data_IF_671455314221
#
_entry.id   IF_671455314221
#
_cell.length_a   1.000
_cell.length_b   1.000
_cell.length_c   1.000
_cell.angle_alpha   90.00
_cell.angle_beta   90.00
_cell.angle_gamma   90.00
#
_symmetry.space_group_name_H-M   'P 1'
#
loop_
_entity.id
_entity.type
_entity.pdbx_description
1 polymer ?
#
# COMPACT_ATOMS: atom_id res chain seq x y z
N UNK A 1 -9.93 12.67 24.31
CA UNK A 1 -10.18 11.78 23.28
C UNK A 1 -11.23 11.18 23.82
N UNK A 2 -13.05 11.41 23.45
CA UNK A 2 -14.11 10.72 23.49
C UNK A 2 -13.74 9.72 22.29
N UNK A 3 -14.64 8.78 22.40
CA UNK A 3 -14.60 7.53 21.77
C UNK A 3 -15.34 7.60 20.57
N UNK A 4 -16.24 8.83 20.55
CA UNK A 4 -16.11 9.30 18.92
C UNK A 4 -15.72 10.13 18.50
N UNK A 5 -14.57 10.35 18.65
CA UNK A 5 -13.50 11.43 18.19
C UNK A 5 -12.07 10.81 17.61
N UNK A 6 -12.42 9.17 17.89
CA UNK A 6 -11.59 8.31 17.60
C UNK A 6 -11.82 7.50 16.41
N UNK A 7 -13.77 7.69 16.77
CA UNK A 7 -14.30 6.75 14.97
C UNK A 7 -14.35 7.93 14.37
N UNK A 8 -14.60 8.76 14.35
CA UNK A 8 -14.50 10.01 13.65
C UNK A 8 -12.85 10.04 12.96
N UNK A 9 -11.87 9.97 13.43
CA UNK A 9 -10.43 9.45 13.09
C UNK A 9 -10.54 7.91 12.26
N UNK A 10 -10.82 6.88 12.94
CA UNK A 10 -10.88 6.05 12.04
C UNK A 10 -11.52 6.30 10.37
N UNK A 11 -13.09 6.87 10.63
CA UNK A 11 -13.75 6.62 9.46
C UNK A 11 -13.07 8.12 8.87
N UNK A 12 -12.22 9.11 8.83
CA UNK A 12 -11.71 9.64 7.86
C UNK A 12 -10.41 9.18 7.59
N UNK A 13 -9.82 8.04 8.37
CA UNK A 13 -8.45 7.27 7.80
C UNK A 13 -8.59 6.18 6.39
N UNK A 14 -10.14 5.75 6.93
CA UNK A 14 -10.45 4.49 5.28
C UNK A 14 -11.34 5.53 4.39
N UNK A 15 -11.75 6.55 4.54
CA UNK A 15 -12.36 6.91 3.25
C UNK A 15 -12.05 8.33 3.66
N UNK A 16 -10.96 8.79 3.01
CA UNK A 16 -10.45 10.21 2.71
C UNK A 16 -10.63 11.07 1.23
N UNK A 17 -11.37 10.06 0.64
CA UNK A 17 -12.25 11.01 -0.67
C UNK A 17 -13.58 11.34 -0.24
N UNK A 18 -14.43 11.48 1.02
CA UNK A 18 -15.16 11.98 1.73
C UNK A 18 -15.08 13.14 1.81
N UNK A 19 -15.26 14.72 1.60
CA UNK A 19 -15.47 15.87 1.59
C UNK A 19 -14.86 16.40 3.11
N UNK A 20 -15.27 15.52 3.76
CA UNK A 20 -15.53 15.76 5.36
C UNK A 20 -14.33 15.22 6.22
N UNK A 21 -13.77 14.22 5.70
CA UNK A 21 -12.38 13.69 6.18
C UNK A 21 -11.84 14.55 5.06
N UNK A 22 -11.65 14.90 3.93
CA UNK A 22 -10.63 15.89 3.34
C UNK A 22 -10.46 16.94 3.89
N UNK A 23 -11.49 17.89 4.54
CA UNK A 23 -11.24 18.86 5.86
C UNK A 23 -10.60 18.48 7.15
N UNK A 24 -11.07 17.43 7.45
CA UNK A 24 -10.37 17.21 8.56
C UNK A 24 -9.03 16.99 8.44
N UNK A 25 -8.50 15.84 7.34
CA UNK A 25 -6.90 16.00 7.31
C UNK A 25 -5.99 17.21 6.48
N UNK A 26 -6.92 17.92 6.24
CA UNK A 26 -6.62 19.72 5.91
C UNK A 26 -5.76 19.93 7.21
N UNK A 27 -7.13 20.04 8.06
CA UNK A 27 -6.57 20.75 9.45
C UNK A 27 -5.60 19.99 9.93
N UNK A 28 -5.07 18.65 10.13
CA UNK A 28 -3.86 18.02 10.50
C UNK A 28 -2.92 18.48 9.50
N UNK A 29 -3.17 18.62 8.41
CA UNK A 29 -1.77 19.08 7.79
C UNK A 29 -1.30 20.60 7.59
N UNK A 30 -2.32 21.38 8.00
CA UNK A 30 -1.73 22.60 8.69
C UNK A 30 -2.04 23.24 9.68
N UNK A 31 0.21 23.16 10.03
CA UNK A 31 0.41 22.78 11.34
C UNK A 31 0.31 24.06 11.82
N UNK A 32 0.79 25.39 10.74
CA UNK A 32 0.21 26.77 11.95
C UNK A 32 -0.64 27.29 12.18
N UNK A 33 -2.13 27.07 10.60
CA UNK A 33 -3.42 27.11 11.29
C UNK A 33 -3.51 28.18 9.88
N UNK A 34 -2.77 28.52 9.31
CA UNK A 34 -2.97 30.10 8.17
C UNK A 34 -4.15 29.55 6.99
N UNK A 35 -4.61 28.13 7.05
CA UNK A 35 -5.69 27.55 5.79
C UNK A 35 -5.03 27.67 4.81
N UNK A 36 -3.57 27.22 4.83
CA UNK A 36 -2.76 26.62 3.29
C UNK A 36 -1.67 25.77 4.22
N UNK A 37 -1.65 24.73 3.16
CA UNK A 37 -0.26 23.63 3.40
C UNK A 37 0.49 24.38 2.77
N UNK A 38 1.99 24.68 3.30
CA UNK A 38 2.82 25.24 2.57
C UNK A 38 3.66 24.08 2.46
N UNK A 39 5.15 24.66 1.97
CA UNK A 39 6.56 23.73 1.68
C UNK A 39 7.15 23.40 3.23
N UNK A 40 6.79 24.19 3.97
CA UNK A 40 6.98 24.20 5.29
C UNK A 40 6.25 22.94 6.30
N UNK A 41 5.13 22.86 6.10
CA UNK A 41 4.23 21.75 6.52
C UNK A 41 4.74 20.33 6.09
N UNK A 42 4.37 20.80 4.81
CA UNK A 42 4.79 19.50 3.66
C UNK A 42 6.24 18.51 4.39
N UNK A 43 7.09 19.18 4.59
CA UNK A 43 8.61 19.15 4.73
C UNK A 43 7.96 18.53 6.15
N UNK A 44 7.90 18.95 7.36
CA UNK A 44 7.62 18.96 8.53
C UNK A 44 7.20 17.56 8.49
N UNK A 45 5.84 16.68 7.95
CA UNK A 45 5.49 15.56 7.51
C UNK A 45 6.37 14.64 6.89
N UNK A 46 6.89 14.96 5.91
CA UNK A 46 8.29 13.99 4.73
C UNK A 46 9.45 13.83 5.81
N UNK A 47 9.81 14.78 6.65
CA UNK A 47 10.98 14.35 7.71
C UNK A 47 10.84 13.31 8.40
N UNK A 48 8.84 12.78 9.03
CA UNK A 48 8.65 11.99 9.60
C UNK A 48 8.06 10.94 8.77
N UNK A 49 7.97 11.15 7.88
CA UNK A 49 7.73 10.02 6.67
C UNK A 49 9.08 9.19 6.63
N UNK A 50 10.14 9.99 6.22
CA UNK A 50 11.09 9.81 6.07
C UNK A 50 11.89 8.66 6.48
N UNK A 51 12.10 9.36 7.94
CA UNK A 51 12.70 8.42 9.17
C UNK A 51 12.09 7.10 9.22
N UNK A 52 10.57 6.78 9.08
CA UNK A 52 9.83 5.85 9.16
C UNK A 52 10.54 4.86 8.16
N UNK A 53 10.42 5.46 7.17
CA UNK A 53 10.98 4.68 5.53
C UNK A 53 12.43 4.05 5.73
N UNK A 54 13.33 5.22 6.54
CA UNK A 54 14.85 4.29 6.98
C UNK A 54 14.77 2.74 7.93
N UNK A 55 13.69 3.19 8.86
CA UNK A 55 13.31 2.05 9.93
C UNK A 55 12.98 0.59 9.16
N UNK A 56 12.27 0.96 7.91
CA UNK A 56 11.86 -0.24 7.15
C UNK A 56 13.01 -0.66 6.05
N UNK A 57 14.03 -0.18 6.11
CA UNK A 57 14.78 -0.19 4.46
C UNK A 57 14.69 0.06 3.86
N UNK A 58 13.49 0.54 3.41
CA UNK A 58 12.99 1.14 2.16
C UNK A 58 13.31 2.93 1.55
N UNK A 59 13.28 2.46 0.50
CA UNK A 59 14.16 3.93 -0.39
C UNK A 59 12.89 5.22 -0.46
N UNK A 60 13.52 6.05 -0.18
CA UNK A 60 12.43 7.45 -0.20
C UNK A 60 12.88 8.33 -0.94
N UNK A 61 11.89 8.99 -2.10
CA UNK A 61 12.32 9.74 -3.40
C UNK A 61 12.29 10.85 -2.59
N UNK A 62 13.37 11.58 -2.92
CA UNK A 62 13.31 12.80 -2.71
C UNK A 62 12.82 14.29 -2.06
N UNK A 63 12.67 14.65 -1.20
CA UNK A 63 11.34 15.67 -0.81
C UNK A 63 11.13 16.91 -2.51
N UNK A 64 12.40 17.30 -3.20
CA UNK A 64 11.96 17.95 -4.29
C UNK A 64 11.47 17.13 -5.45
N UNK A 65 11.53 16.06 -5.64
CA UNK A 65 10.52 14.94 -6.76
C UNK A 65 9.22 15.31 -6.26
N UNK A 66 9.31 14.65 -4.98
CA UNK A 66 7.51 14.54 -4.26
C UNK A 66 6.85 16.14 -4.49
N UNK A 67 7.21 16.97 -4.08
CA UNK A 67 6.99 17.81 -4.09
C UNK A 67 6.49 18.39 -5.72
N UNK A 68 7.60 18.51 -6.36
CA UNK A 68 6.86 18.48 -7.73
C UNK A 68 6.05 17.34 -8.25
N UNK A 69 5.39 16.10 -7.75
CA UNK A 69 4.47 15.53 -7.89
C UNK A 69 3.16 15.96 -7.23
N UNK A 70 3.04 16.53 -6.19
CA UNK A 70 2.19 16.97 -5.58
C UNK A 70 1.93 18.19 -6.29
N UNK A 71 2.46 18.69 -6.31
CA UNK A 71 2.51 19.86 -7.86
C UNK A 71 1.81 19.80 -9.09
N UNK A 72 2.00 18.53 -9.35
CA UNK A 72 1.80 18.19 -10.82
C UNK A 72 0.13 17.71 -10.69
N UNK A 73 -0.21 16.70 -9.57
CA UNK A 73 -1.35 16.48 -9.32
C UNK A 73 -2.61 18.05 -8.98
N UNK A 74 -2.26 18.49 -8.40
CA UNK A 74 -3.09 19.80 -7.94
C UNK A 74 -3.30 20.48 -8.93
N UNK A 75 -1.58 20.80 -9.46
CA UNK A 75 -1.82 22.04 -10.47
C UNK A 75 -2.00 23.47 -9.62
N UNK A 76 -1.56 23.98 -8.53
CA UNK A 76 -2.36 24.94 -7.92
C UNK A 76 -2.38 26.00 -8.46
N UNK A 77 -2.93 26.86 -7.98
CA UNK A 77 -2.45 28.57 -9.18
C UNK A 77 -1.23 29.15 -8.33
N UNK A 78 -1.03 29.06 -7.14
CA UNK A 78 0.69 28.99 -6.86
C UNK A 78 1.17 27.74 -6.66
N UNK A 79 2.40 27.42 -7.14
CA UNK A 79 3.26 26.52 -6.66
C UNK A 79 3.74 26.45 -5.04
N UNK A 80 3.61 25.45 -4.77
CA UNK A 80 4.16 24.88 -3.31
C UNK A 80 3.00 25.68 -2.05
N UNK A 81 2.29 25.87 -2.50
CA UNK A 81 0.76 26.44 -2.25
C UNK A 81 -0.08 25.88 -2.13
N UNK A 82 -0.98 24.65 -1.09
CA UNK A 82 -1.95 24.23 -1.24
C UNK A 82 -3.16 24.72 -0.67
N UNK A 83 -4.35 25.31 -1.11
CA UNK A 83 -5.37 25.48 -0.41
C UNK A 83 -6.19 24.40 -0.17
N UNK A 84 -7.15 24.42 1.01
CA UNK A 84 -8.28 23.83 1.18
C UNK A 84 -9.19 23.66 0.30
N UNK A 85 -9.77 24.59 -0.75
CA UNK A 85 -10.44 24.79 -1.95
C UNK A 85 -9.67 23.90 -3.02
N UNK A 86 -8.58 24.01 -3.11
CA UNK A 86 -7.52 23.48 -4.08
C UNK A 86 -7.53 21.84 -3.90
N UNK A 87 -7.41 21.61 -2.96
CA UNK A 87 -7.50 20.29 -2.23
C UNK A 87 -8.96 19.64 -2.61
N UNK A 88 -10.12 20.18 -2.07
CA UNK A 88 -11.41 19.47 -2.70
C UNK A 88 -11.66 19.56 -4.02
N UNK A 89 -10.77 20.12 -4.96
CA UNK A 89 -11.08 20.21 -6.41
C UNK A 89 -10.59 18.83 -6.73
N UNK A 90 -9.26 18.58 -6.52
CA UNK A 90 -8.74 17.76 -7.11
C UNK A 90 -9.24 16.37 -6.70
N UNK A 91 -9.36 15.23 -7.48
CA UNK A 91 -9.72 14.24 -7.14
C UNK A 91 -8.60 12.97 -6.72
N UNK A 92 -7.44 13.81 -6.91
CA UNK A 92 -6.46 12.97 -6.42
C UNK A 92 -5.19 13.99 -4.92
N UNK A 93 -6.54 14.53 -4.29
CA UNK A 93 -6.24 15.17 -2.98
C UNK A 93 -6.11 13.47 -1.99
N UNK A 94 -7.18 13.02 -1.87
CA UNK A 94 -6.78 11.84 -1.14
C UNK A 94 -5.60 10.70 -1.44
N UNK A 95 -4.63 10.76 -2.78
CA UNK A 95 -3.31 10.27 -2.93
C UNK A 95 -2.21 11.51 -2.18
N UNK A 96 -2.27 12.31 -2.08
CA UNK A 96 -1.32 13.67 -1.29
C UNK A 96 -1.58 13.10 0.08
N UNK A 97 -2.74 13.54 0.84
CA UNK A 97 -2.97 13.22 2.03
C UNK A 97 -2.74 12.02 2.51
N UNK A 98 -2.78 10.72 1.65
CA UNK A 98 -2.19 9.67 1.91
C UNK A 98 -0.93 8.96 2.32
N UNK A 99 0.01 9.96 1.11
CA UNK A 99 1.37 9.41 1.72
C UNK A 99 1.73 10.32 2.64
N UNK A 100 0.94 11.42 2.51
CA UNK A 100 2.06 12.13 3.89
C UNK A 100 1.84 12.19 5.07
N UNK A 101 0.77 10.96 5.63
CA UNK A 101 -0.25 10.59 6.68
C UNK A 101 0.04 8.84 7.05
N UNK A 102 0.69 7.97 5.85
CA UNK A 102 0.48 6.88 5.68
C UNK A 102 1.49 6.39 5.32
N UNK A 103 2.68 5.94 6.00
CA UNK A 103 4.11 5.53 5.60
C UNK A 103 3.70 4.05 4.15
N UNK A 104 2.47 3.27 4.86
CA UNK A 104 2.04 2.28 3.87
C UNK A 104 1.53 2.35 3.00
N UNK A 105 0.45 3.32 2.86
CA UNK A 105 -0.09 3.71 1.29
C UNK A 105 1.25 4.54 0.83
N UNK A 106 1.99 4.86 1.11
CA UNK A 106 2.96 5.77 0.69
C UNK A 106 3.84 4.80 -0.01
N UNK A 107 4.36 3.72 0.17
CA UNK A 107 5.19 2.49 -0.20
C UNK A 107 4.41 2.02 -1.84
N UNK A 108 3.12 1.67 -1.13
CA UNK A 108 2.14 1.00 -1.85
C UNK A 108 1.90 1.99 -3.37
N UNK A 109 1.74 3.40 -3.28
CA UNK A 109 1.77 4.20 -4.48
C UNK A 109 3.02 4.58 -4.89
N UNK A 110 3.96 4.51 -4.49
CA UNK A 110 5.56 4.62 -5.04
C UNK A 110 5.54 3.13 -6.06
N UNK A 111 5.17 2.09 -5.38
CA UNK A 111 5.79 0.77 -5.94
C UNK A 111 4.84 0.64 -6.85
N UNK A 112 3.15 1.17 -7.04
CA UNK A 112 2.21 1.01 -8.06
C UNK A 112 2.36 2.22 -9.37
N UNK A 113 3.48 3.10 -9.20
CA UNK A 113 4.57 4.48 -9.72
C UNK A 113 5.48 3.36 -10.49
N UNK A 114 6.17 3.02 -10.11
CA UNK A 114 7.26 2.46 -10.53
C UNK A 114 6.70 0.70 -11.55
N UNK A 115 5.48 0.32 -11.13
CA UNK A 115 4.95 -0.66 -12.00
C UNK A 115 4.39 -0.15 -13.22
N UNK A 116 3.97 1.43 -13.48
CA UNK A 116 3.35 1.88 -14.33
C UNK A 116 4.26 2.37 -15.27
N UNK A 117 5.29 2.98 -14.38
CA UNK A 117 6.53 3.42 -15.39
C UNK A 117 7.19 2.47 -16.30
N UNK A 118 6.66 0.85 -15.34
CA UNK A 118 7.80 -0.43 -16.41
C UNK A 118 6.78 -0.57 -17.06
N UNK A 119 5.62 -0.30 -17.34
CA UNK A 119 4.59 -0.59 -18.71
C UNK A 119 3.80 -1.45 -18.22
N UNK A 120 3.85 -2.18 -16.93
CA UNK A 120 2.88 -2.78 -16.52
C UNK A 120 1.32 -1.56 -16.12
N UNK A 121 0.66 -2.22 -16.79
CA UNK A 121 -1.14 -1.41 -17.09
C UNK A 121 -1.76 -1.81 -15.55
N UNK A 122 -1.17 -0.62 -14.65
CA UNK A 122 -2.38 -0.61 -13.44
C UNK A 122 -2.28 0.73 -13.63
N UNK A 123 -4.20 0.97 -14.44
CA UNK A 123 -5.00 1.86 -13.87
C UNK A 123 -5.51 2.22 -12.41
N UNK A 124 -4.19 3.36 -11.55
CA UNK A 124 -4.93 3.19 -10.17
C UNK A 124 -6.55 3.92 -10.41
N UNK A 125 -7.07 4.21 -11.29
CA UNK A 125 -8.78 4.80 -11.12
C UNK A 125 -9.36 3.08 -10.76
N UNK A 126 -8.61 2.11 -10.78
CA UNK A 126 -9.74 1.05 -10.67
C UNK A 126 -9.30 0.16 -9.85
N UNK A 127 -8.27 0.26 -8.78
CA UNK A 127 -8.08 -0.62 -7.64
C UNK A 127 -8.46 0.17 -6.54
N UNK A 128 -9.45 0.14 -5.43
CA UNK A 128 -10.10 0.45 -4.61
C UNK A 128 -8.60 -0.03 -3.43
N UNK A 129 -8.78 0.71 -2.59
CA UNK A 129 -7.93 0.34 -1.45
C UNK A 129 -8.31 -0.95 -1.14
N UNK A 130 -9.92 -1.48 -1.03
CA UNK A 130 -10.63 -2.79 -1.06
C UNK A 130 -10.21 -3.72 -2.59
N UNK A 131 -9.43 -3.77 -3.32
CA UNK A 131 -9.36 -4.25 -4.67
C UNK A 131 -7.80 -4.97 -4.40
N UNK A 132 -7.14 -3.93 -3.85
CA UNK A 132 -5.65 -3.82 -3.37
C UNK A 132 -5.62 -5.05 -1.96
N UNK A 133 -6.30 -5.14 -0.85
CA UNK A 133 -6.54 -5.73 0.01
C UNK A 133 -7.49 -7.45 -0.52
N UNK A 134 -8.25 -6.95 -1.32
CA UNK A 134 -8.84 -8.74 -1.79
C UNK A 134 -7.44 -9.15 -2.49
N UNK A 135 -7.15 -8.76 -3.46
CA UNK A 135 -5.97 -9.13 -3.84
C UNK A 135 -4.47 -9.70 -2.81
N UNK A 136 -4.62 -9.13 -1.81
CA UNK A 136 -3.17 -9.36 -0.82
C UNK A 136 -3.40 -10.86 -0.42
N UNK A 137 -5.40 -10.23 0.35
CA UNK A 137 -5.48 -11.79 1.16
C UNK A 137 -5.99 -12.83 0.14
N UNK A 138 -6.35 -12.95 -1.20
CA UNK A 138 -6.66 -13.98 -1.72
C UNK A 138 -4.70 -14.99 -2.24
N UNK A 139 -4.32 -14.29 -2.56
CA UNK A 139 -2.97 -14.90 -2.64
C UNK A 139 -2.43 -15.22 -1.40
N UNK A 140 -2.47 -14.25 -0.38
CA UNK A 140 -1.97 -15.45 1.22
C UNK A 140 -2.94 -16.54 1.30
N UNK A 141 -4.24 -16.53 1.25
CA UNK A 141 -4.85 -17.87 1.53
C UNK A 141 -4.61 -18.90 0.42
N UNK A 142 -4.52 -18.63 -0.86
CA UNK A 142 -3.96 -19.17 -2.03
C UNK A 142 -3.06 -20.50 -1.39
N UNK A 143 -1.63 -19.48 -1.01
CA UNK A 143 -0.49 -20.09 -1.10
C UNK A 143 -0.37 -20.85 0.64
N UNK A 144 -1.32 -20.70 1.64
CA UNK A 144 -2.26 -21.47 2.51
C UNK A 144 -2.57 -22.93 2.43
N UNK A 145 -2.92 -22.50 0.80
CA UNK A 145 -4.08 -24.20 1.03
C UNK A 145 -2.98 -24.87 -0.22
N UNK A 146 -1.96 -24.04 -0.76
CA UNK A 146 -1.08 -25.18 -1.46
C UNK A 146 -0.07 -25.75 -0.37
N UNK A 147 0.25 -25.07 0.70
CA UNK A 147 0.49 -25.69 2.18
C UNK A 147 0.15 -26.82 2.87
N UNK A 148 -1.09 -26.78 3.21
CA UNK A 148 -1.85 -27.97 3.49
C UNK A 148 -2.06 -29.31 2.49
N UNK A 149 -2.18 -28.80 1.11
CA UNK A 149 -2.14 -29.73 -0.18
C UNK A 149 -1.11 -30.99 -0.20
N UNK A 150 -0.07 -30.03 0.09
CA UNK A 150 1.10 -30.81 0.17
C UNK A 150 1.82 -31.35 1.60
N UNK A 151 0.90 -31.55 2.27
CA UNK A 151 0.92 -32.19 3.53
C UNK A 151 0.23 -33.34 3.38
N UNK A 152 -0.94 -32.87 2.68
CA UNK A 152 -1.36 -34.57 2.46
C UNK A 152 -1.55 -35.77 1.22
N UNK A 153 -0.19 -35.43 0.75
CA UNK A 153 0.12 -36.22 -0.56
C UNK A 153 1.04 -37.46 0.29
N UNK A 154 1.60 -37.40 1.95
CA UNK A 154 2.40 -38.83 2.60
C UNK A 154 2.40 -39.38 3.49
N UNK A 155 0.63 -40.26 2.81
CA UNK A 155 0.44 -41.50 3.48
C UNK A 155 -0.47 -41.96 2.68
N UNK A 156 0.05 -43.23 2.35
CA UNK A 156 -0.54 -44.36 1.13
C UNK A 156 0.38 -45.17 1.16
N UNK A 157 0.99 -46.22 1.50
CA UNK A 157 1.59 -47.55 1.45
C UNK A 157 0.85 -48.15 0.05
N UNK A 158 1.52 -48.88 -0.64
CA UNK A 158 1.15 -50.35 -1.06
C UNK A 158 2.46 -51.27 -1.69
N UNK A 159 2.26 -51.88 -0.56
CA UNK A 159 3.30 -52.73 -0.57
C UNK A 159 3.22 -54.00 -1.49
N UNK A 160 4.16 -54.05 -2.38
CA UNK A 160 4.50 -55.49 -3.22
C UNK A 160 5.42 -55.69 -2.86
N UNK A 161 5.83 -57.06 -1.90
CA UNK A 161 6.83 -58.61 -1.76
C UNK A 161 6.67 -58.77 -3.00
N UNK A 162 8.12 -58.95 -3.83
CA UNK A 162 8.05 -59.90 -4.88
C UNK A 162 9.16 -60.79 -3.92
N UNK A 163 9.07 -62.06 -3.35
CA UNK A 163 10.00 -63.08 -3.01
C UNK A 163 11.26 -63.61 -4.20
N UNK A 164 12.24 -63.37 -3.97
CA UNK A 164 13.17 -64.28 -4.69
C UNK A 164 13.44 -65.52 -4.61
N UNK A 165 13.52 -65.98 -5.44
CA UNK A 165 13.94 -67.24 -5.93
C UNK A 165 15.32 -67.30 -7.39
N UNK A 166 16.37 -67.37 -6.55
CA UNK A 166 17.78 -67.87 -7.47
C UNK A 166 17.60 -68.95 -7.34
N UNK A 167 18.49 -70.05 -8.15
CA UNK A 167 19.34 -71.04 -8.54
C UNK A 167 18.74 -72.33 -8.80
N UNK A 168 19.38 -72.81 -9.62
CA UNK A 168 19.97 -73.74 -10.89
C UNK A 168 19.27 -75.05 -10.21
N UNK A 169 19.44 -76.02 -11.49
CA UNK A 169 20.03 -77.08 -12.41
C UNK A 169 19.47 -77.90 -13.13
N UNK A 170 20.77 -77.81 -14.52
CA UNK A 170 20.63 -78.58 -15.36
C UNK A 170 21.79 -78.57 -16.03
N UNK A 171 22.68 -80.01 -15.95
CA UNK A 171 23.05 -80.38 -16.78
C UNK A 171 23.82 -81.74 -16.29
N UNK A 172 23.11 -83.21 -16.33
CA UNK A 172 23.79 -84.28 -16.47
C UNK A 172 22.96 -85.32 -15.64
#
# INVERSE_FOLDING_TARGET
>A
MVWKDFLLFLLAEEDKQCSSAAQFWFHVLDCDGDGVISTADMRFFYDGLQKRLNEMDEDCVAFPELLNEFNDMISPARPSRITAGELRRCPLSYNIISALTNVRKFIAWEGLACAKAAGRDSTIRDTTDWDLFADREYRRLSEADEDEAADADEDGDDDSDSVSTEGSAGVG
#
